data_IF_004435498306
#
_entry.id   IF_004435498306
#
_cell.length_a   1.000
_cell.length_b   1.000
_cell.length_c   1.000
_cell.angle_alpha   90.00
_cell.angle_beta   90.00
_cell.angle_gamma   90.00
#
_symmetry.space_group_name_H-M   'P 1'
#
loop_
_entity.id
_entity.type
_entity.pdbx_description
1 polymer ?
#
# COMPACT_ATOMS: atom_id res chain seq x y z
N UNK A 1 -11.52 0.65 -5.07
CA UNK A 1 -10.65 1.48 -5.43
C UNK A 1 -9.67 2.43 -5.03
N UNK A 2 -8.82 2.17 -4.22
CA UNK A 2 -7.99 3.56 -3.56
C UNK A 2 -7.88 4.36 -3.99
N UNK A 3 -8.34 5.64 -4.02
CA UNK A 3 -8.14 7.10 -4.63
C UNK A 3 -6.95 8.21 -3.88
N UNK A 4 -6.62 7.65 -2.71
CA UNK A 4 -5.59 8.54 -1.86
C UNK A 4 -4.67 8.06 -2.16
N UNK A 5 -3.59 9.68 -2.65
CA UNK A 5 -1.96 9.16 -2.35
C UNK A 5 -2.02 11.03 -2.27
N UNK A 6 -0.69 10.51 -1.57
CA UNK A 6 0.43 9.43 -1.19
C UNK A 6 0.31 8.75 0.10
N UNK A 7 0.67 7.46 -0.10
CA UNK A 7 0.48 6.01 0.82
C UNK A 7 1.74 5.58 1.62
N UNK A 8 1.45 5.10 2.76
CA UNK A 8 2.72 5.23 3.75
C UNK A 8 2.61 3.34 3.15
N UNK A 9 3.52 2.76 2.50
CA UNK A 9 3.17 0.89 2.10
C UNK A 9 4.39 0.22 2.93
N UNK A 10 3.68 -0.89 3.79
CA UNK A 10 4.26 -2.39 3.92
C UNK A 10 4.18 -2.76 2.64
N UNK A 11 5.13 -3.69 2.41
CA UNK A 11 5.09 -4.98 1.18
C UNK A 11 4.42 -6.27 2.05
N UNK A 12 4.66 -7.25 1.34
CA UNK A 12 3.74 -8.86 1.62
C UNK A 12 5.16 -9.45 2.66
N UNK A 13 6.01 -8.67 2.72
CA UNK A 13 7.60 -9.10 3.25
C UNK A 13 7.78 -8.89 4.73
N UNK A 14 6.56 -7.35 4.67
CA UNK A 14 6.93 -6.55 6.16
C UNK A 14 7.58 -5.74 6.30
N UNK A 15 8.39 -5.29 5.02
CA UNK A 15 9.23 -4.10 4.67
C UNK A 15 8.55 -3.01 4.53
N UNK A 16 9.11 -2.01 5.39
CA UNK A 16 8.29 -0.34 5.15
C UNK A 16 8.71 -0.26 3.99
N UNK A 17 8.10 0.14 2.48
CA UNK A 17 8.80 0.68 1.65
C UNK A 17 9.00 2.42 2.15
N UNK A 18 8.14 2.81 2.72
CA UNK A 18 7.99 4.45 2.95
C UNK A 18 6.65 4.75 2.35
N UNK A 19 6.74 5.83 2.12
CA UNK A 19 5.74 6.73 1.43
C UNK A 19 5.75 6.72 -0.35
N UNK A 20 4.72 6.26 -1.03
CA UNK A 20 4.50 6.21 -1.92
C UNK A 20 3.63 6.45 -2.55
N UNK A 21 3.69 6.79 -3.94
CA UNK A 21 2.14 6.92 -5.16
C UNK A 21 1.28 5.95 -4.89
N UNK A 22 0.09 6.12 -4.95
CA UNK A 22 -0.96 4.38 -4.80
C UNK A 22 -1.09 3.78 -6.23
N UNK A 23 -0.78 4.19 -6.95
CA UNK A 23 -0.38 3.72 -8.32
C UNK A 23 0.51 2.64 -8.34
N UNK A 24 1.70 3.10 -7.36
CA UNK A 24 3.37 1.80 -7.35
C UNK A 24 2.68 0.83 -6.34
N UNK A 25 1.97 1.42 -5.62
CA UNK A 25 1.61 -0.18 -4.48
C UNK A 25 0.42 -0.87 -5.33
N UNK A 26 -0.53 -0.15 -5.83
CA UNK A 26 -1.35 -1.59 -6.60
C UNK A 26 -0.24 -2.34 -7.71
N UNK A 27 0.54 -1.32 -8.41
CA UNK A 27 1.60 -2.43 -9.39
C UNK A 27 2.25 -3.23 -8.61
N UNK A 28 2.86 -3.01 -7.69
CA UNK A 28 3.03 -3.80 -6.51
C UNK A 28 2.27 -4.92 -6.09
N UNK A 29 1.46 -4.59 -5.67
CA UNK A 29 0.72 -5.85 -5.05
C UNK A 29 0.00 -6.64 -6.72
N UNK A 30 -0.58 -6.34 -7.36
CA UNK A 30 -0.27 -6.63 -8.69
C UNK A 30 0.56 -7.68 -9.50
N UNK A 31 1.48 -7.19 -9.08
CA UNK A 31 3.04 -8.22 -9.60
C UNK A 31 3.47 -9.03 -8.67
N UNK A 32 2.66 -9.14 -7.16
CA UNK A 32 3.12 -9.88 -6.49
C UNK A 32 2.18 -11.07 -7.02
N UNK A 33 0.76 -10.84 -7.36
CA UNK A 33 -0.34 -11.39 -7.53
C UNK A 33 -1.00 -11.02 -5.62
N UNK A 34 -1.23 -10.10 -5.23
CA UNK A 34 -2.26 -10.28 -4.06
C UNK A 34 -2.74 -8.67 -3.99
N UNK A 35 -3.27 -8.33 -2.93
CA UNK A 35 -4.18 -7.28 -2.57
C UNK A 35 -3.51 -6.19 -1.92
N UNK A 36 -3.55 -5.19 -2.06
CA UNK A 36 -3.05 -3.79 -1.33
C UNK A 36 -4.40 -3.18 -0.32
N UNK A 37 -4.18 -3.12 1.05
CA UNK A 37 -4.78 -3.34 1.87
C UNK A 37 -4.90 -2.40 2.50
N UNK A 38 -5.42 -1.41 2.92
CA UNK A 38 -5.67 0.22 4.23
C UNK A 38 -5.49 -0.36 5.54
N UNK A 39 -5.29 -0.40 6.09
CA UNK A 39 -4.75 -0.85 7.68
C UNK A 39 -4.81 -0.02 8.24
N UNK A 40 -4.65 1.60 8.64
CA UNK A 40 -4.68 2.61 8.98
C UNK A 40 -4.80 3.73 8.59
N UNK A 41 -6.85 3.74 8.06
CA UNK A 41 -7.25 4.74 7.63
C UNK A 41 -6.90 6.19 7.64
N UNK A 42 -7.39 6.44 8.66
CA UNK A 42 -6.86 7.90 10.05
C UNK A 42 -5.67 8.34 9.83
N UNK A 43 -4.59 7.70 9.35
CA UNK A 43 -2.95 8.34 9.19
C UNK A 43 -2.97 8.93 8.18
N UNK A 44 -2.09 10.17 8.30
CA UNK A 44 -1.45 10.98 7.16
C UNK A 44 -0.21 10.76 6.97
N UNK A 45 0.21 10.21 5.85
CA UNK A 45 -0.12 9.74 5.01
C UNK A 45 -0.71 8.14 5.57
N UNK A 46 -1.91 7.29 4.59
CA UNK A 46 -2.67 6.11 5.33
C UNK A 46 -1.33 5.37 5.34
N UNK A 47 -1.76 4.37 6.28
CA UNK A 47 -1.03 2.59 6.08
C UNK A 47 -1.64 1.68 5.27
N UNK A 48 -0.76 1.37 4.06
CA UNK A 48 -1.84 0.44 3.32
C UNK A 48 -0.37 -0.84 3.31
N UNK A 49 -0.72 -2.12 3.39
CA UNK A 49 -0.27 -3.55 3.35
C UNK A 49 -0.43 -4.19 2.20
N UNK A 50 0.53 -4.52 1.42
CA UNK A 50 0.30 -5.80 0.51
C UNK A 50 0.03 -6.79 1.25
N UNK A 51 -0.89 -7.50 1.02
CA UNK A 51 -1.19 -8.72 1.56
C UNK A 51 -2.41 -9.71 0.72
N UNK A 52 -2.71 -11.26 1.03
CA UNK A 52 -4.04 -11.61 0.45
C UNK A 52 -4.57 -11.32 1.12
#
# INVERSE_FOLDING_TARGET
>A
MIRISPIRLIDEEGEQRGVVETAEAMRMAQAAGLDLVEVVPDSRPPVCKIMD
#
